data_IF_816247968271
#
_entry.id   IF_816247968271
#
_cell.length_a   1.000
_cell.length_b   1.000
_cell.length_c   1.000
_cell.angle_alpha   90.00
_cell.angle_beta   90.00
_cell.angle_gamma   90.00
#
_symmetry.space_group_name_H-M   'P 1'
#
loop_
_entity.id
_entity.type
_entity.pdbx_description
1 polymer ?
#
# COMPACT_ATOMS: atom_id res chain seq x y z
N UNK A 1 -1.11 4.71 2.23
CA UNK A 1 -0.76 6.06 1.58
C UNK A 1 -0.15 7.33 2.77
N UNK A 2 0.66 7.60 3.16
CA UNK A 2 1.49 9.23 4.23
C UNK A 2 1.94 10.21 3.56
N UNK A 3 1.69 11.50 4.02
CA UNK A 3 1.81 12.56 3.86
C UNK A 3 3.72 12.32 4.46
N UNK A 4 4.74 12.42 3.52
CA UNK A 4 6.31 12.79 4.41
C UNK A 4 6.52 13.34 5.67
N UNK A 5 6.98 13.15 6.61
CA UNK A 5 7.57 14.10 7.81
C UNK A 5 7.84 15.65 7.73
N UNK A 6 8.61 16.06 6.59
CA UNK A 6 9.34 17.22 6.40
C UNK A 6 7.28 17.37 5.35
N UNK A 7 7.17 18.75 5.26
CA UNK A 7 6.24 19.20 4.78
C UNK A 7 6.78 20.70 3.90
N UNK A 8 6.80 20.50 2.74
CA UNK A 8 6.83 21.47 1.53
C UNK A 8 5.95 22.48 1.76
N UNK A 9 4.45 22.07 1.93
CA UNK A 9 3.06 22.82 2.47
C UNK A 9 2.40 22.39 3.31
N UNK A 10 2.62 22.82 4.62
CA UNK A 10 2.03 22.75 5.98
C UNK A 10 0.17 22.95 5.69
N UNK A 11 -0.10 23.66 4.57
CA UNK A 11 -1.86 23.66 4.70
C UNK A 11 -2.31 23.16 3.32
N UNK A 12 -1.47 23.03 2.47
CA UNK A 12 -2.05 22.31 0.93
C UNK A 12 -2.20 21.19 1.00
N UNK A 13 -3.66 21.06 0.57
CA UNK A 13 -4.17 19.43 -0.36
C UNK A 13 -3.01 19.02 -1.02
N UNK A 14 -2.84 17.64 -0.62
CA UNK A 14 -2.33 16.81 -1.61
C UNK A 14 -3.14 15.73 -2.33
N UNK A 15 -3.27 15.51 -3.23
CA UNK A 15 -3.94 14.30 -4.23
C UNK A 15 -3.38 13.16 -4.57
N UNK A 16 -3.30 11.99 -4.20
CA UNK A 16 -2.77 10.72 -4.87
C UNK A 16 -3.83 10.27 -6.19
N UNK A 17 -3.47 10.14 -7.54
CA UNK A 17 -4.21 9.65 -8.58
C UNK A 17 -3.29 8.42 -8.76
N UNK A 18 -4.20 7.52 -9.56
CA UNK A 18 -3.55 6.79 -10.22
C UNK A 18 -4.19 6.70 -11.68
N UNK A 19 -3.06 5.99 -12.60
CA UNK A 19 -3.35 6.13 -14.29
C UNK A 19 -2.42 4.79 -14.52
N UNK A 20 -3.93 4.38 -15.09
CA UNK A 20 -3.87 2.90 -15.97
C UNK A 20 -4.09 2.81 -17.00
N UNK A 21 -2.76 2.40 -17.48
CA UNK A 21 -2.90 2.17 -18.85
C UNK A 21 -3.69 1.38 -19.69
N UNK A 22 -4.51 1.02 -20.56
CA UNK A 22 -5.26 0.18 -21.31
C UNK A 22 -4.66 -0.46 -22.21
N UNK A 23 -4.67 -1.86 -22.27
CA UNK A 23 -4.44 -2.51 -23.14
C UNK A 23 -4.97 -2.75 -24.77
N UNK A 24 -4.20 -2.73 -25.74
CA UNK A 24 -4.64 -2.09 -27.14
C UNK A 24 -5.62 -3.36 -27.21
N UNK A 25 -6.00 -4.85 -26.96
CA UNK A 25 -6.22 -5.70 -26.83
C UNK A 25 -7.89 -5.79 -26.19
N UNK A 26 -8.04 -4.67 -25.17
CA UNK A 26 -8.96 -4.43 -24.11
C UNK A 26 -9.88 -4.54 -25.20
N UNK A 27 -10.90 -5.78 -25.02
CA UNK A 27 -12.21 -5.76 -25.60
C UNK A 27 -13.12 -4.64 -24.13
N UNK A 28 -13.57 -3.91 -24.71
CA UNK A 28 -14.66 -3.07 -23.55
C UNK A 28 -16.12 -3.73 -23.89
N UNK A 29 -16.99 -3.68 -22.96
CA UNK A 29 -18.35 -4.56 -22.97
C UNK A 29 -18.83 -3.10 -23.97
N UNK A 30 -20.30 -3.85 -24.90
CA UNK A 30 -20.38 -2.87 -26.18
C UNK A 30 -21.69 -2.55 -25.45
N UNK A 31 -22.12 -2.39 -24.16
CA UNK A 31 -23.51 -1.93 -23.60
C UNK A 31 -22.69 -0.32 -23.15
N UNK A 32 -21.47 -0.17 -23.45
CA UNK A 32 -20.81 1.80 -23.39
C UNK A 32 -21.07 1.77 -24.33
N UNK A 33 -21.78 3.29 -24.30
CA UNK A 33 -21.87 4.47 -26.01
C UNK A 33 -21.36 5.21 -25.85
N UNK A 34 -19.85 4.60 -25.86
CA UNK A 34 -18.89 5.53 -26.09
C UNK A 34 -17.98 5.40 -27.05
N UNK A 35 -17.87 6.39 -28.50
CA UNK A 35 -17.17 5.68 -29.93
C UNK A 35 -15.80 5.63 -29.37
N UNK A 36 -15.52 4.39 -29.53
CA UNK A 36 -14.37 3.56 -29.20
C UNK A 36 -13.15 4.30 -29.52
N UNK A 37 -12.93 4.89 -30.75
CA UNK A 37 -12.33 6.39 -30.76
C UNK A 37 -11.43 7.76 -29.75
N UNK A 38 -12.75 7.68 -29.27
CA UNK A 38 -12.76 8.46 -28.41
C UNK A 38 -12.37 8.07 -26.75
N UNK A 39 -12.39 7.06 -26.67
CA UNK A 39 -11.95 6.39 -25.43
C UNK A 39 -10.41 7.03 -25.32
N UNK A 40 -10.29 7.41 -23.81
CA UNK A 40 -8.46 7.53 -23.31
C UNK A 40 -8.02 6.52 -23.41
N UNK A 41 -6.70 6.56 -24.09
CA UNK A 41 -5.62 5.61 -23.89
C UNK A 41 -5.50 4.75 -22.47
N UNK A 42 -6.14 5.78 -21.36
CA UNK A 42 -5.44 5.84 -19.86
C UNK A 42 -6.89 6.13 -19.06
N UNK A 43 -6.22 5.32 -17.96
CA UNK A 43 -7.79 5.73 -16.96
C UNK A 43 -6.99 6.41 -15.70
N UNK A 44 -7.84 7.27 -15.43
CA UNK A 44 -7.47 7.84 -14.50
C UNK A 44 -8.30 8.09 -13.30
N UNK A 45 -8.04 7.50 -12.31
CA UNK A 45 -8.90 7.39 -10.76
C UNK A 45 -7.74 8.42 -9.52
N UNK A 46 -8.64 8.53 -8.64
CA UNK A 46 -8.49 9.50 -7.40
C UNK A 46 -7.87 8.75 -6.12
N UNK A 47 -6.50 8.00 -5.75
CA UNK A 47 -6.70 6.79 -4.72
C UNK A 47 -7.44 7.60 -3.46
N UNK A 48 -6.72 9.18 -3.20
CA UNK A 48 -6.96 9.52 -2.16
C UNK A 48 -6.38 11.09 -1.80
N UNK A 49 -6.85 12.29 -1.13
CA UNK A 49 -6.63 12.94 -0.59
C UNK A 49 -5.76 12.97 1.22
N UNK A 50 -5.18 13.76 0.82
CA UNK A 50 -4.08 13.94 2.19
C UNK A 50 -3.91 15.51 2.74
N UNK A 51 -4.17 15.56 3.67
CA UNK A 51 -4.04 17.49 3.74
C UNK A 51 -3.58 17.14 5.58
N UNK A 52 -2.18 18.04 6.02
CA UNK A 52 -1.54 18.25 6.96
C UNK A 52 -2.65 18.90 8.26
N UNK A 53 -2.68 18.02 9.33
CA UNK A 53 -3.17 18.60 10.73
C UNK A 53 -4.60 17.89 10.43
N UNK A 54 -4.87 17.14 9.09
CA UNK A 54 -6.47 16.63 9.04
C UNK A 54 -6.30 15.38 8.98
N UNK A 55 -5.74 14.94 7.56
CA UNK A 55 -5.52 13.29 7.06
C UNK A 55 -4.57 13.23 6.69
N UNK A 56 -3.65 12.88 7.55
CA UNK A 56 -1.66 12.87 6.89
C UNK A 56 -1.61 11.77 6.49
N UNK A 57 -2.53 10.44 6.83
CA UNK A 57 -2.34 9.28 6.49
C UNK A 57 -3.97 8.48 6.33
N UNK A 58 -3.54 7.44 5.09
CA UNK A 58 -5.10 7.20 4.87
C UNK A 58 -4.60 5.52 4.00
N UNK A 59 -4.76 4.39 4.58
CA UNK A 59 -4.64 3.15 3.85
C UNK A 59 -5.39 2.90 2.83
N UNK A 60 -4.74 2.22 1.78
CA UNK A 60 -5.14 2.06 0.47
C UNK A 60 -5.31 0.32 0.41
N UNK A 61 -6.56 -0.01 -0.28
CA UNK A 61 -6.66 -1.67 -0.36
C UNK A 61 -6.95 -1.35 -1.66
N UNK A 62 -6.06 -1.84 -2.43
CA UNK A 62 -5.83 -2.25 -3.98
C UNK A 62 -4.88 -3.08 -3.92
N UNK A 63 -4.66 -3.72 -5.46
CA UNK A 63 -4.43 -5.31 -5.69
C UNK A 63 -3.98 -4.47 -7.12
N UNK A 64 -2.95 -4.39 -7.52
CA UNK A 64 -2.49 -4.35 -8.92
C UNK A 64 -1.81 -5.69 -9.64
N UNK A 65 -2.88 -6.14 -10.57
CA UNK A 65 -2.37 -7.02 -11.26
C UNK A 65 -0.99 -7.37 -11.91
N UNK A 66 -0.47 -8.27 -12.28
CA UNK A 66 1.21 -8.02 -12.67
C UNK A 66 0.59 -8.22 -14.32
N UNK A 67 1.36 -7.74 -15.09
CA UNK A 67 1.45 -7.12 -16.62
C UNK A 67 0.51 -6.13 -16.85
N UNK A 68 -0.15 -5.22 -15.72
CA UNK A 68 -0.45 -4.04 -16.07
C UNK A 68 -0.06 -2.70 -15.75
N UNK A 69 0.25 -2.06 -15.92
CA UNK A 69 1.34 -1.06 -16.32
C UNK A 69 0.42 0.20 -15.54
N UNK A 70 1.15 0.83 -14.28
CA UNK A 70 -0.07 1.92 -13.76
C UNK A 70 1.25 3.00 -13.14
N UNK A 71 0.84 4.49 -13.26
CA UNK A 71 1.69 5.42 -13.07
C UNK A 71 0.79 5.79 -11.33
N UNK A 72 1.52 6.35 -10.70
CA UNK A 72 0.92 6.88 -9.60
C UNK A 72 1.50 8.63 -9.72
N UNK A 73 0.70 9.62 -9.54
CA UNK A 73 0.62 10.76 -9.74
C UNK A 73 0.66 11.36 -8.14
N UNK A 74 1.14 12.14 -7.98
CA UNK A 74 1.13 13.54 -7.07
C UNK A 74 0.54 14.79 -7.66
N UNK A 75 -0.47 15.45 -6.59
CA UNK A 75 -1.15 16.55 -6.86
C UNK A 75 -0.91 16.82 -5.78
N UNK A 76 -0.07 18.46 -5.60
CA UNK A 76 0.21 19.22 -4.48
C UNK A 76 1.97 19.50 -4.70
N UNK A 77 2.01 20.28 -3.51
CA UNK A 77 3.65 20.02 -3.24
C UNK A 77 3.90 19.25 -1.79
N UNK A 78 3.51 18.80 -1.26
CA UNK A 78 3.64 17.52 -0.25
C UNK A 78 3.95 16.05 -0.71
N UNK A 79 5.49 15.89 -0.09
CA UNK A 79 5.74 14.56 -0.67
C UNK A 79 4.90 13.60 -0.20
N UNK A 80 4.55 12.16 -0.95
CA UNK A 80 3.69 10.97 -0.48
C UNK A 80 4.48 9.53 -0.30
N UNK A 81 4.28 9.30 0.89
CA UNK A 81 5.00 7.76 0.67
C UNK A 81 3.86 6.47 0.11
N UNK A 82 4.15 5.66 -0.82
CA UNK A 82 3.15 4.74 -0.70
C UNK A 82 3.55 3.51 0.19
N UNK A 83 3.16 2.69 0.30
CA UNK A 83 3.41 1.54 1.36
C UNK A 83 2.38 0.63 0.55
N UNK A 84 3.29 -0.95 0.39
CA UNK A 84 2.23 -2.04 0.08
C UNK A 84 3.46 -3.63 -0.07
N UNK A 85 2.86 -4.83 -0.21
CA UNK A 85 3.26 -5.85 -0.47
C UNK A 85 3.22 -6.05 -1.74
N UNK A 86 5.03 -6.83 -2.23
CA UNK A 86 4.75 -7.21 -2.86
C UNK A 86 4.22 -8.87 -3.24
N UNK A 87 3.46 -9.54 -4.03
CA UNK A 87 2.94 -10.54 -4.17
C UNK A 87 3.16 -11.32 -5.40
N UNK A 88 3.72 -12.22 -5.57
CA UNK A 88 3.87 -13.40 -6.84
C UNK A 88 2.70 -14.01 -6.90
N UNK A 89 2.08 -13.40 -8.43
CA UNK A 89 1.07 -13.79 -8.57
C UNK A 89 0.79 -14.64 -9.74
N UNK A 90 2.00 -15.19 -10.05
CA UNK A 90 2.18 -17.09 -10.87
C UNK A 90 2.72 -17.79 -9.92
N UNK A 91 1.68 -19.15 -9.44
CA UNK A 91 2.30 -20.15 -8.64
C UNK A 91 3.64 -21.29 -9.56
N UNK A 92 3.43 -20.78 -10.69
CA UNK A 92 4.35 -21.96 -11.67
C UNK A 92 5.99 -21.29 -11.68
N UNK A 93 6.00 -20.29 -10.73
CA UNK A 93 7.85 -19.45 -11.01
C UNK A 93 8.27 -19.79 -9.53
N UNK A 94 7.79 -20.81 -8.64
CA UNK A 94 8.36 -21.24 -7.47
C UNK A 94 9.57 -22.63 -7.88
N UNK A 95 9.88 -22.79 -8.82
CA UNK A 95 11.43 -23.62 -8.98
C UNK A 95 12.76 -22.73 -8.89
N UNK A 96 13.08 -23.08 -7.89
CA UNK A 96 13.88 -22.65 -7.21
C UNK A 96 14.51 -21.20 -6.26
N UNK A 97 13.63 -21.30 -5.25
CA UNK A 97 14.40 -20.21 -3.76
C UNK A 97 14.92 -20.79 -3.03
N UNK A 98 16.07 -21.20 -2.89
CA UNK A 98 16.98 -22.27 -1.96
C UNK A 98 16.20 -21.71 -0.37
N UNK A 99 16.03 -22.87 -0.30
CA UNK A 99 15.55 -23.55 1.47
C UNK A 99 17.01 -23.27 2.05
N UNK A 100 17.56 -21.74 2.25
CA UNK A 100 18.05 -21.26 3.47
C UNK A 100 17.64 -21.41 4.76
N UNK A 101 18.18 -22.53 4.88
CA UNK A 101 18.07 -22.89 6.53
C UNK A 101 17.89 -21.63 7.66
N UNK A 102 16.65 -21.18 8.20
CA UNK A 102 16.86 -20.15 8.86
C UNK A 102 16.94 -21.10 10.69
N UNK A 103 17.94 -21.38 10.94
CA UNK A 103 18.45 -21.88 11.95
C UNK A 103 18.25 -21.33 13.47
N UNK A 104 16.86 -21.86 13.76
CA UNK A 104 15.82 -21.27 14.83
C UNK A 104 16.58 -22.05 15.91
N UNK A 105 18.08 -22.32 15.92
CA UNK A 105 18.39 -23.22 17.11
C UNK A 105 19.18 -22.14 18.26
N UNK A 106 19.04 -21.11 18.35
CA UNK A 106 19.86 -19.99 18.74
C UNK A 106 19.08 -19.04 19.75
N UNK A 107 17.66 -19.30 19.76
CA UNK A 107 16.99 -18.58 20.32
C UNK A 107 16.77 -19.61 22.16
N UNK A 108 17.13 -18.82 23.08
CA UNK A 108 16.69 -19.76 24.57
C UNK A 108 15.48 -19.10 24.33
N UNK A 109 14.64 -19.58 24.61
CA UNK A 109 13.32 -19.73 25.33
C UNK A 109 12.89 -19.78 26.63
N UNK A 110 13.88 -19.28 27.33
CA UNK A 110 13.64 -18.94 28.65
C UNK A 110 13.82 -17.39 29.12
N UNK A 111 12.76 -17.07 29.03
CA UNK A 111 12.33 -15.76 29.83
C UNK A 111 11.52 -16.44 30.95
N UNK A 112 11.52 -17.20 31.69
CA UNK A 112 10.60 -16.89 33.20
C UNK A 112 10.27 -15.42 33.60
N UNK A 113 9.47 -15.07 32.87
CA UNK A 113 8.72 -13.65 33.87
C UNK A 113 8.08 -14.37 35.63
N UNK A 114 9.39 -14.01 36.26
CA UNK A 114 9.09 -14.31 37.98
C UNK A 114 7.84 -13.34 38.00
N UNK A 115 6.48 -13.53 38.33
CA UNK A 115 5.35 -13.01 38.76
C UNK A 115 5.51 -12.35 39.93
N UNK A 116 5.96 -10.98 40.20
CA UNK A 116 5.82 -10.71 41.49
C UNK A 116 4.62 -10.66 41.91
N UNK A 117 4.32 -11.21 42.45
CA UNK A 117 3.05 -11.18 43.20
C UNK A 117 2.83 -11.09 45.12
N UNK A 118 3.62 -9.27 45.42
CA UNK A 118 3.07 -9.38 46.57
C UNK A 118 2.00 -8.23 46.74
N UNK A 119 0.63 -8.87 46.96
CA UNK A 119 -0.13 -8.66 47.50
C UNK A 119 0.03 -7.29 48.39
N UNK A 120 -1.01 -6.64 48.16
CA UNK A 120 -0.92 -5.12 48.61
C UNK A 120 -1.87 -5.20 49.95
N UNK A 121 -1.76 -5.64 51.24
CA UNK A 121 -2.27 -5.98 52.28
C UNK A 121 -2.24 -4.75 53.21
N UNK A 122 -3.10 -4.09 53.32
CA UNK A 122 -4.02 -3.10 54.12
C UNK A 122 -4.09 -4.02 55.69
N UNK A 123 -3.15 -3.35 56.32
CA UNK A 123 -3.36 -3.08 57.85
C UNK A 123 -3.00 -1.87 58.75
N UNK A 124 -4.08 -1.52 58.77
CA UNK A 124 -4.54 -0.53 60.65
C UNK A 124 -3.61 0.90 61.43
#
# INVERSE_FOLDING_TARGET
ASLAADLADPNGRTVVEVVVKIPDDYEFDDDIDVDPSERPPMHKFVLCALTPGKVEQLPLDLVLPEGEEVEFVVKGKNQVHLYGNYIQQNPDDDEDEDEDEFDIEGHPSDLELEEDDEEAGDSR
#
